data_IF_485986453807
#
_entry.id   IF_485986453807
#
_cell.length_a   1.000
_cell.length_b   1.000
_cell.length_c   1.000
_cell.angle_alpha   90.00
_cell.angle_beta   90.00
_cell.angle_gamma   90.00
#
_symmetry.space_group_name_H-M   'P 1'
#
loop_
_entity.id
_entity.type
_entity.pdbx_description
1 polymer ?
#
# COMPACT_ATOMS: atom_id res chain seq x y z
N UNK A 1 -16.51 23.25 -1.06
CA UNK A 1 -16.47 22.75 0.36
C UNK A 1 -15.38 21.52 -0.21
N UNK A 2 -13.81 22.05 0.37
CA UNK A 2 -12.72 20.98 0.42
C UNK A 2 -12.79 20.33 1.62
N UNK A 3 -13.17 18.72 1.43
CA UNK A 3 -13.72 17.87 2.78
C UNK A 3 -12.70 17.57 3.25
N UNK A 4 -12.41 17.78 4.48
CA UNK A 4 -10.75 17.48 5.42
C UNK A 4 -10.52 16.27 5.74
N UNK A 5 -11.12 15.75 6.04
CA UNK A 5 -10.95 14.25 6.38
C UNK A 5 -11.21 13.21 5.68
N UNK A 6 -9.95 12.49 5.62
CA UNK A 6 -9.87 10.92 4.64
C UNK A 6 -10.53 10.37 5.82
N UNK A 7 -11.37 8.78 5.64
CA UNK A 7 -11.01 7.69 6.40
C UNK A 7 -10.24 6.43 5.52
N UNK A 8 -9.55 6.32 6.13
CA UNK A 8 -8.18 5.14 5.78
C UNK A 8 -9.03 4.46 5.24
N UNK A 9 -10.41 3.55 6.22
CA UNK A 9 -10.84 2.25 5.89
C UNK A 9 -11.79 2.94 4.59
N UNK A 10 -12.10 3.93 4.21
CA UNK A 10 -12.27 3.78 2.52
C UNK A 10 -12.13 4.20 1.47
N UNK A 11 -10.29 4.52 1.88
CA UNK A 11 -9.74 4.52 0.84
C UNK A 11 -9.25 3.34 -0.04
N UNK A 12 -8.42 3.99 -0.91
CA UNK A 12 -7.93 2.49 -1.81
C UNK A 12 -6.97 2.49 -2.17
N UNK A 13 -5.93 1.33 -2.35
CA UNK A 13 -4.94 1.25 -3.08
C UNK A 13 -5.18 0.01 -4.42
N UNK A 14 -4.53 0.82 -5.35
CA UNK A 14 -3.73 -0.25 -6.35
C UNK A 14 -2.44 0.23 -7.62
N UNK A 15 -2.55 -0.79 -8.42
CA UNK A 15 -1.31 -0.62 -9.19
C UNK A 15 -0.23 -1.67 -9.36
N UNK A 16 0.61 -2.43 -10.07
CA UNK A 16 1.39 -3.32 -10.21
C UNK A 16 1.91 -3.98 -9.15
N UNK A 17 2.27 -3.22 -7.89
CA UNK A 17 2.63 -4.03 -7.07
C UNK A 17 1.32 -4.34 -5.67
N UNK A 18 0.24 -4.32 -6.41
CA UNK A 18 -0.87 -4.53 -5.59
C UNK A 18 -1.84 -5.61 -6.35
N UNK A 19 -1.20 -5.89 -7.85
CA UNK A 19 -2.10 -7.13 -8.61
C UNK A 19 -1.89 -8.68 -8.41
N UNK A 20 -2.94 -9.06 -7.97
CA UNK A 20 -3.36 -10.36 -8.06
C UNK A 20 -3.06 -11.58 -8.62
N UNK A 21 -2.34 -12.19 -8.75
CA UNK A 21 -3.07 -13.18 -9.94
C UNK A 21 -3.59 -13.85 -9.98
N UNK A 22 -4.17 -14.08 -11.33
CA UNK A 22 -5.75 -14.15 -11.18
C UNK A 22 -6.09 -15.62 -11.16
N UNK A 23 -5.65 -16.44 -10.07
CA UNK A 23 -6.04 -17.62 -9.96
C UNK A 23 -5.72 -17.49 -8.11
N UNK A 24 -4.65 -16.94 -7.46
CA UNK A 24 -3.95 -16.84 -6.61
C UNK A 24 -4.33 -15.65 -5.23
N UNK A 25 -4.49 -16.08 -4.31
CA UNK A 25 -4.84 -15.27 -3.05
C UNK A 25 -3.80 -14.50 -3.15
N UNK A 26 -2.43 -14.18 -3.39
CA UNK A 26 -1.12 -13.51 -3.53
C UNK A 26 -0.69 -13.08 -4.80
N UNK A 27 -0.06 -11.70 -4.44
CA UNK A 27 -0.19 -10.88 -5.37
C UNK A 27 1.36 -11.43 -6.18
N UNK A 28 1.72 -11.49 -7.24
CA UNK A 28 2.82 -11.76 -7.56
C UNK A 28 4.19 -10.91 -7.77
N UNK A 29 5.22 -10.24 -7.43
CA UNK A 29 6.26 -9.64 -7.64
C UNK A 29 7.30 -10.16 -7.72
N UNK A 30 8.21 -9.83 -8.66
CA UNK A 30 9.38 -10.13 -9.02
C UNK A 30 10.58 -10.23 -8.12
N UNK A 31 11.89 -10.46 -7.19
CA UNK A 31 12.45 -10.35 -6.01
C UNK A 31 13.67 -9.40 -7.04
N UNK A 32 13.85 -8.40 -6.62
CA UNK A 32 14.82 -7.33 -7.62
C UNK A 32 13.71 -5.62 -8.20
N UNK A 33 12.96 -6.52 -8.45
CA UNK A 33 12.06 -5.67 -9.29
C UNK A 33 11.43 -4.65 -8.56
N UNK A 34 11.43 -3.22 -8.85
CA UNK A 34 10.69 -2.01 -8.09
C UNK A 34 8.89 -2.38 -7.93
N UNK A 35 8.63 -2.86 -7.56
CA UNK A 35 6.86 -2.16 -7.48
C UNK A 35 6.16 -1.22 -6.78
N UNK A 36 5.86 -0.67 -8.10
CA UNK A 36 4.43 0.68 -7.31
C UNK A 36 3.37 0.55 -7.13
N UNK A 37 2.58 1.28 -6.53
CA UNK A 37 1.37 1.27 -6.07
C UNK A 37 1.05 3.06 -6.02
N UNK A 38 -0.53 2.90 -5.76
CA UNK A 38 -1.06 3.74 -5.70
C UNK A 38 -2.18 4.40 -4.45
N UNK A 39 -2.28 4.91 -3.55
CA UNK A 39 -3.02 5.31 -2.56
C UNK A 39 -4.15 6.25 -2.86
N UNK A 40 -5.60 6.32 -3.09
CA UNK A 40 -6.49 7.27 -3.49
C UNK A 40 -7.04 7.05 -2.10
N UNK A 41 -6.94 8.40 -1.91
CA UNK A 41 -7.77 8.86 -0.38
C UNK A 41 -9.22 9.14 -0.56
N UNK A 42 -10.18 8.50 0.34
CA UNK A 42 -11.49 8.91 0.49
C UNK A 42 -12.14 9.29 1.69
N UNK A 43 -12.91 9.88 2.10
CA UNK A 43 -13.99 10.73 2.70
C UNK A 43 -14.67 9.34 3.34
N UNK A 44 -15.82 9.70 4.55
CA UNK A 44 -16.71 8.79 5.11
C UNK A 44 -18.01 8.07 4.14
N UNK A 45 -17.86 9.36 3.19
CA UNK A 45 -18.86 8.89 1.77
C UNK A 45 -18.22 8.24 0.47
N UNK A 46 -16.71 7.96 0.87
CA UNK A 46 -16.30 7.38 -0.21
C UNK A 46 -16.33 8.00 -1.63
N UNK A 47 -16.34 9.61 -1.10
CA UNK A 47 -16.03 11.00 -2.27
C UNK A 47 -14.34 10.83 -2.22
N UNK A 48 -13.60 10.93 -3.54
CA UNK A 48 -12.14 11.08 -3.48
C UNK A 48 -12.02 12.48 -2.69
N UNK A 49 -10.90 12.30 -2.06
CA UNK A 49 -10.12 13.28 -1.83
C UNK A 49 -9.69 14.29 -2.47
N UNK A 50 -9.68 15.49 -2.68
CA UNK A 50 -8.75 16.48 -3.72
C UNK A 50 -7.90 17.29 -3.21
N UNK A 51 -7.07 17.05 -2.01
CA UNK A 51 -5.99 17.55 -1.38
C UNK A 51 -5.46 16.51 -0.64
N UNK A 52 -4.04 16.68 -0.41
CA UNK A 52 -3.23 15.36 0.63
C UNK A 52 -3.38 16.10 2.15
N UNK A 53 -2.24 15.45 2.65
CA UNK A 53 -2.08 15.50 4.22
C UNK A 53 -2.63 14.62 5.22
N UNK A 54 -3.00 13.20 4.39
CA UNK A 54 -3.31 12.41 5.23
C UNK A 54 -2.20 11.66 5.67
N UNK A 55 -2.11 11.43 7.06
CA UNK A 55 -0.75 10.44 7.33
C UNK A 55 -0.88 8.90 7.09
N UNK A 56 -0.89 8.32 6.19
CA UNK A 56 -1.07 6.99 5.55
C UNK A 56 0.44 6.44 5.78
N UNK A 57 0.62 5.27 6.81
CA UNK A 57 1.75 4.26 6.94
C UNK A 57 1.71 3.55 6.08
N UNK A 58 3.08 2.93 5.09
CA UNK A 58 2.70 1.95 4.47
C UNK A 58 4.29 1.10 4.85
N UNK A 59 3.92 -0.14 5.30
CA UNK A 59 4.42 -1.61 6.14
C UNK A 59 4.24 -2.45 5.19
N UNK A 60 5.92 -2.76 4.93
CA UNK A 60 6.57 -4.38 4.14
C UNK A 60 6.96 -5.29 5.19
N UNK A 61 6.48 -6.48 5.47
CA UNK A 61 6.96 -7.58 6.45
C UNK A 61 6.90 -8.77 5.44
N UNK A 62 7.88 -9.78 5.73
CA UNK A 62 8.03 -10.75 5.03
C UNK A 62 7.33 -12.00 5.78
N UNK A 63 6.93 -12.91 5.83
CA UNK A 63 5.92 -14.15 6.58
C UNK A 63 7.43 -14.98 6.92
N UNK A 64 7.44 -15.23 7.84
CA UNK A 64 8.43 -16.26 8.50
C UNK A 64 7.76 -17.51 8.97
N UNK A 65 8.30 -18.57 7.86
CA UNK A 65 7.81 -20.00 8.03
C UNK A 65 7.92 -21.42 9.17
N UNK A 66 8.35 -20.03 10.20
CA UNK A 66 8.94 -21.07 11.55
C UNK A 66 7.81 -20.76 12.56
N UNK A 67 7.29 -19.69 12.30
CA UNK A 67 6.78 -18.50 13.44
C UNK A 67 5.29 -18.31 13.12
N UNK A 68 5.07 -18.41 11.29
CA UNK A 68 4.20 -18.13 10.65
C UNK A 68 3.76 -16.69 10.84
N UNK A 69 4.23 -16.20 11.64
CA UNK A 69 3.93 -14.54 11.42
C UNK A 69 4.88 -13.56 10.93
N UNK A 70 4.31 -12.55 9.95
CA UNK A 70 5.04 -11.71 9.77
C UNK A 70 6.23 -10.55 10.45
N UNK A 71 7.38 -10.61 9.87
CA UNK A 71 8.98 -9.68 10.69
C UNK A 71 9.26 -8.96 9.58
N UNK A 72 10.06 -8.43 9.89
CA UNK A 72 11.35 -7.70 9.47
C UNK A 72 10.65 -6.61 8.58
N UNK A 73 9.65 -5.98 9.47
CA UNK A 73 8.65 -4.43 8.60
C UNK A 73 9.85 -3.48 8.26
N UNK A 74 9.73 -3.20 7.26
CA UNK A 74 10.37 -2.13 6.47
C UNK A 74 9.31 -0.80 6.10
N UNK A 75 9.84 0.40 6.70
CA UNK A 75 8.84 1.56 6.06
C UNK A 75 8.56 1.51 4.59
N UNK A 76 7.74 1.67 4.16
CA UNK A 76 7.46 2.07 2.54
C UNK A 76 6.96 3.80 2.72
N UNK A 77 8.06 4.37 1.88
CA UNK A 77 7.59 5.82 1.59
C UNK A 77 6.75 5.93 0.68
N UNK A 78 5.71 7.14 0.87
CA UNK A 78 4.55 7.66 0.12
C UNK A 78 4.92 8.79 -0.09
N UNK A 79 4.75 9.27 -1.24
CA UNK A 79 5.09 10.69 -1.83
C UNK A 79 3.38 11.26 -1.97
N UNK A 80 2.91 12.37 -1.13
CA UNK A 80 2.11 12.88 -1.26
C UNK A 80 1.59 13.68 -2.60
N UNK A 81 0.71 13.68 -3.08
CA UNK A 81 1.22 14.27 -4.41
C UNK A 81 0.05 15.74 -4.33
N UNK A 82 -0.82 15.96 -3.37
CA UNK A 82 -1.09 17.13 -2.68
C UNK A 82 -2.60 17.33 -3.69
N UNK A 83 -2.97 16.09 -4.49
CA UNK A 83 -4.76 16.14 -5.29
C UNK A 83 -5.28 14.68 -4.76
N UNK A 84 -5.33 14.12 -2.90
CA UNK A 84 -5.90 13.57 -2.56
C UNK A 84 -5.41 11.71 -3.15
N UNK A 85 -3.80 11.84 -4.16
CA UNK A 85 -3.31 10.35 -3.92
C UNK A 85 -1.92 10.63 -3.54
N UNK A 86 -1.46 9.41 -3.16
CA UNK A 86 -0.45 9.02 -2.47
C UNK A 86 1.12 8.03 -3.41
N UNK A 87 1.98 7.93 -4.03
CA UNK A 87 2.13 7.07 -4.91
C UNK A 87 3.42 6.58 -3.78
N UNK A 88 3.66 4.92 -3.63
CA UNK A 88 4.72 4.60 -2.97
C UNK A 88 5.24 3.43 -3.56
N UNK A 89 6.54 3.13 -3.88
CA UNK A 89 7.45 2.33 -4.00
C UNK A 89 7.62 0.96 -2.88
N UNK A 90 7.94 -0.30 -3.50
CA UNK A 90 8.52 -1.04 -2.60
C UNK A 90 9.63 -1.61 -3.83
N UNK A 91 10.82 -2.52 -3.38
CA UNK A 91 11.86 -3.32 -4.02
C UNK A 91 12.12 -4.75 -2.69
N UNK A 92 11.51 -6.11 -2.38
CA UNK A 92 11.45 -7.31 -2.08
C UNK A 92 13.05 -8.01 -2.88
N UNK A 93 13.92 -8.02 -2.20
CA UNK A 93 15.33 -8.90 -2.59
C UNK A 93 15.46 -10.37 -2.33
N UNK A 94 14.58 -11.09 -1.20
CA UNK A 94 14.49 -12.29 -1.16
C UNK A 94 13.00 -12.56 -1.97
N UNK A 95 13.03 -14.12 -2.38
CA UNK A 95 11.82 -14.50 -2.65
C UNK A 95 11.09 -14.83 -1.65
N UNK A 96 9.38 -15.27 -1.72
CA UNK A 96 8.88 -15.29 -0.18
C UNK A 96 7.40 -14.58 -0.51
N UNK A 97 6.75 -15.09 0.83
CA UNK A 97 5.24 -14.65 0.97
C UNK A 97 5.73 -12.75 1.73
N UNK A 98 4.79 -11.81 1.00
CA UNK A 98 5.53 -10.59 1.85
C UNK A 98 3.68 -10.09 2.26
N UNK A 99 3.80 -9.37 3.48
CA UNK A 99 2.55 -8.63 3.86
C UNK A 99 2.64 -6.77 3.30
N UNK A 100 2.05 -6.33 2.31
CA UNK A 100 2.19 -4.83 2.46
C UNK A 100 0.82 -4.32 3.61
N UNK A 101 0.55 -3.68 5.18
CA UNK A 101 0.13 -2.68 5.40
C UNK A 101 -0.22 -1.43 5.14
N UNK A 102 -1.18 -1.14 4.85
CA UNK A 102 -1.25 0.54 4.74
C UNK A 102 -2.39 0.85 5.95
N UNK A 103 -2.37 1.75 6.85
CA UNK A 103 -3.00 2.50 7.99
C UNK A 103 -3.31 3.64 7.92
#
# INVERSE_FOLDING_TARGET
AAYTYTRARRSSAYGRGLQKRATDSYMLQTAGETAPFVIEARDQYSIRATRGNDSFVARLGMLDDMTQDYKGYSAVSLDDLDDGTYTGSYTVTLAGIYSLAIT
#
